data_IF_225059682053
#
_entry.id   IF_225059682053
#
_cell.length_a   1.000
_cell.length_b   1.000
_cell.length_c   1.000
_cell.angle_alpha   90.00
_cell.angle_beta   90.00
_cell.angle_gamma   90.00
#
_symmetry.space_group_name_H-M   'P 1'
#
loop_
_entity.id
_entity.type
_entity.pdbx_description
1 polymer ?
#
# COMPACT_ATOMS: atom_id res chain seq x y z
N UNK A 1 34.98 -48.45 -5.92
CA UNK A 1 33.72 -47.80 -6.26
C UNK A 1 33.72 -46.06 -6.10
N UNK A 2 34.02 -45.08 -6.74
CA UNK A 2 33.75 -43.91 -6.54
C UNK A 2 32.37 -43.42 -6.60
N UNK A 3 32.13 -43.05 -5.31
CA UNK A 3 30.73 -42.17 -4.62
C UNK A 3 30.92 -40.58 -5.30
N UNK A 4 30.42 -40.17 -6.15
CA UNK A 4 30.00 -39.08 -6.83
C UNK A 4 28.77 -38.50 -5.85
N UNK A 5 29.45 -38.08 -5.06
CA UNK A 5 27.85 -36.83 -4.37
C UNK A 5 27.86 -36.28 -5.70
N UNK A 6 26.44 -36.06 -6.25
CA UNK A 6 26.22 -35.52 -7.30
C UNK A 6 25.68 -33.79 -6.17
N UNK A 7 26.21 -33.05 -6.10
CA UNK A 7 25.96 -31.52 -5.55
C UNK A 7 24.83 -30.90 -6.03
N UNK A 8 23.47 -31.19 -5.45
CA UNK A 8 22.18 -30.61 -6.26
C UNK A 8 22.54 -29.25 -5.95
N UNK A 9 22.69 -28.35 -7.35
CA UNK A 9 22.99 -26.84 -7.33
C UNK A 9 21.41 -26.51 -7.04
N UNK A 10 21.33 -25.85 -5.57
CA UNK A 10 19.94 -25.24 -5.03
C UNK A 10 20.56 -23.76 -6.05
N UNK A 11 19.36 -23.42 -6.44
CA UNK A 11 19.36 -22.44 -7.79
C UNK A 11 19.17 -21.31 -6.72
N UNK A 12 20.51 -20.96 -6.09
CA UNK A 12 20.38 -19.71 -5.10
C UNK A 12 19.17 -18.70 -5.97
N UNK A 13 18.14 -18.03 -5.84
CA UNK A 13 18.14 -17.07 -6.00
C UNK A 13 18.69 -15.92 -5.59
N UNK A 14 19.07 -15.19 -7.22
CA UNK A 14 19.59 -14.21 -7.32
C UNK A 14 19.60 -13.17 -7.49
N UNK A 15 19.95 -12.62 -7.96
CA UNK A 15 19.90 -10.91 -8.20
C UNK A 15 19.26 -10.20 -6.97
N UNK A 16 19.96 -9.97 -5.91
CA UNK A 16 20.01 -8.70 -5.17
C UNK A 16 20.07 -7.62 -5.66
N UNK A 17 19.34 -7.31 -5.93
CA UNK A 17 19.13 -5.89 -6.29
C UNK A 17 18.41 -5.80 -8.37
N UNK A 18 17.71 -6.81 -8.80
CA UNK A 18 17.18 -6.70 -9.71
C UNK A 18 15.65 -6.94 -9.42
N UNK A 19 14.76 -6.42 -10.59
CA UNK A 19 13.30 -6.60 -10.44
C UNK A 19 12.81 -8.03 -11.73
N UNK A 20 11.73 -8.63 -11.29
CA UNK A 20 11.17 -10.00 -11.89
C UNK A 20 11.54 -9.88 -12.98
N UNK A 21 12.16 -10.50 -13.72
CA UNK A 21 12.81 -10.31 -15.24
C UNK A 21 11.13 -11.20 -16.26
N UNK A 22 10.90 -11.69 -17.51
CA UNK A 22 10.16 -12.22 -17.56
C UNK A 22 10.15 -13.31 -17.47
N UNK A 23 11.52 -14.16 -17.67
CA UNK A 23 11.11 -15.58 -16.96
C UNK A 23 10.92 -15.93 -15.42
N UNK A 24 10.88 -14.91 -14.38
CA UNK A 24 10.30 -14.92 -12.89
C UNK A 24 8.85 -14.94 -13.36
N UNK A 25 8.72 -14.16 -13.85
CA UNK A 25 6.80 -13.45 -14.41
C UNK A 25 6.39 -15.22 -15.20
N UNK A 26 6.96 -15.92 -16.00
CA UNK A 26 6.54 -16.90 -16.70
C UNK A 26 6.45 -18.00 -15.21
N UNK A 27 7.17 -18.30 -14.70
CA UNK A 27 7.69 -18.97 -13.46
C UNK A 27 6.30 -18.59 -12.37
N UNK A 28 6.47 -17.47 -12.04
CA UNK A 28 5.27 -17.30 -11.62
C UNK A 28 4.03 -17.23 -11.72
N UNK A 29 3.74 -16.96 -12.88
CA UNK A 29 1.98 -17.57 -13.61
C UNK A 29 1.94 -19.36 -13.62
N UNK A 30 2.99 -19.96 -13.80
CA UNK A 30 3.11 -21.45 -13.84
C UNK A 30 2.90 -21.66 -12.28
N UNK A 31 3.47 -21.75 -11.85
CA UNK A 31 3.49 -22.17 -10.48
C UNK A 31 2.17 -21.55 -9.47
N UNK A 32 1.69 -20.78 -9.67
CA UNK A 32 0.42 -20.16 -9.36
C UNK A 32 -0.73 -20.95 -9.90
N UNK A 33 -0.57 -21.44 -11.32
CA UNK A 33 -1.82 -22.00 -11.76
C UNK A 33 -1.69 -23.55 -11.15
N UNK A 34 -0.95 -23.93 -11.29
CA UNK A 34 -0.60 -25.43 -10.62
C UNK A 34 -1.18 -25.33 -8.75
N UNK A 35 -0.16 -24.62 -7.78
CA UNK A 35 -0.46 -24.61 -6.49
C UNK A 35 -1.34 -23.34 -5.94
N UNK A 36 -2.16 -22.57 -6.73
CA UNK A 36 -3.24 -21.94 -6.14
C UNK A 36 -4.31 -21.87 -6.87
N UNK A 37 -4.53 -22.91 -7.54
CA UNK A 37 -6.10 -23.21 -7.90
C UNK A 37 -6.68 -23.00 -7.44
N UNK A 38 -8.05 -21.86 -7.54
CA UNK A 38 -9.56 -21.90 -6.15
C UNK A 38 -8.76 -21.33 -4.78
N UNK A 39 -7.42 -20.93 -5.16
CA UNK A 39 -7.04 -19.88 -3.63
C UNK A 39 -6.76 -18.40 -3.99
N UNK A 40 -7.41 -17.47 -3.60
CA UNK A 40 -7.26 -16.13 -3.88
C UNK A 40 -6.18 -15.65 -3.05
N UNK A 41 -5.34 -15.52 -3.44
CA UNK A 41 -4.02 -15.19 -2.41
C UNK A 41 -3.68 -13.48 -2.41
N UNK A 42 -3.78 -13.44 -1.14
CA UNK A 42 -3.94 -12.15 -0.52
C UNK A 42 -2.72 -11.00 -0.50
N UNK A 43 -2.78 -10.11 -1.25
CA UNK A 43 -1.57 -9.11 -0.67
C UNK A 43 -0.93 -8.40 0.21
N UNK A 44 0.08 -9.16 1.00
CA UNK A 44 0.57 -8.46 1.70
C UNK A 44 0.52 -6.61 2.40
N UNK A 45 0.16 -6.39 3.66
CA UNK A 45 0.26 -5.27 3.56
C UNK A 45 1.35 -4.64 4.90
N UNK A 46 1.67 -3.15 3.88
CA UNK A 46 2.58 -2.41 5.10
C UNK A 46 1.91 -1.62 5.91
N UNK A 47 2.67 -1.93 7.17
CA UNK A 47 1.72 -0.66 8.42
C UNK A 47 2.81 0.64 8.35
N UNK A 48 1.65 1.51 8.68
CA UNK A 48 2.88 2.64 9.20
C UNK A 48 2.20 3.04 10.29
N UNK A 49 3.07 2.80 11.69
CA UNK A 49 2.85 3.24 13.05
C UNK A 49 2.31 4.18 13.49
N UNK A 50 1.08 4.47 14.22
CA UNK A 50 0.90 6.30 14.83
C UNK A 50 2.27 6.57 15.77
N UNK A 51 1.75 7.73 16.21
CA UNK A 51 3.43 8.15 17.03
C UNK A 51 4.17 8.91 16.53
N UNK A 52 3.91 9.10 15.57
CA UNK A 52 5.38 9.60 14.65
C UNK A 52 6.55 8.57 14.59
N UNK A 53 6.34 7.50 14.52
CA UNK A 53 6.89 6.10 14.29
C UNK A 53 7.84 6.50 12.50
N UNK A 54 9.20 6.27 12.61
CA UNK A 54 10.22 6.34 11.08
C UNK A 54 10.60 4.96 11.06
N UNK A 55 9.91 3.64 11.34
CA UNK A 55 10.09 2.55 10.70
C UNK A 55 8.37 1.65 10.21
N UNK A 56 8.74 1.49 9.21
CA UNK A 56 7.47 0.50 8.52
C UNK A 56 7.10 -0.53 9.41
N UNK A 57 6.37 -1.42 9.26
CA UNK A 57 6.14 -2.45 9.75
C UNK A 57 6.20 -3.61 8.75
N UNK A 58 6.58 -4.81 8.47
CA UNK A 58 6.38 -5.52 6.88
C UNK A 58 6.14 -6.89 7.16
N UNK A 59 5.47 -7.81 7.16
CA UNK A 59 5.44 -8.95 7.63
C UNK A 59 6.31 -9.82 6.69
N UNK A 60 6.53 -10.46 7.87
CA UNK A 60 7.91 -11.21 7.51
C UNK A 60 7.89 -12.58 6.58
N UNK A 61 8.99 -12.63 5.94
CA UNK A 61 8.93 -14.11 5.18
C UNK A 61 8.34 -15.49 5.63
N UNK A 62 8.01 -15.26 6.86
CA UNK A 62 8.13 -16.92 7.93
C UNK A 62 6.79 -16.88 8.48
N UNK A 63 6.15 -15.68 8.13
CA UNK A 63 4.48 -15.39 7.90
C UNK A 63 3.72 -14.94 9.27
N UNK A 64 4.61 -15.58 10.43
CA UNK A 64 4.38 -15.13 11.98
C UNK A 64 4.86 -13.76 12.76
N UNK A 65 5.38 -12.92 12.29
CA UNK A 65 6.43 -11.80 12.81
C UNK A 65 6.40 -10.50 11.64
N UNK A 66 6.68 -9.96 12.27
CA UNK A 66 6.79 -8.66 11.46
C UNK A 66 7.90 -7.71 11.80
N UNK A 67 8.43 -7.23 10.69
CA UNK A 67 10.13 -6.75 10.49
C UNK A 67 10.02 -4.99 10.34
N UNK A 68 10.57 -4.53 11.55
CA UNK A 68 10.91 -2.84 11.11
C UNK A 68 11.56 -2.52 10.16
N UNK A 69 11.39 -1.57 9.44
CA UNK A 69 12.27 -1.49 8.01
C UNK A 69 11.55 0.19 8.36
N UNK A 70 13.26 1.30 7.76
CA UNK A 70 13.30 2.61 7.99
C UNK A 70 12.86 2.67 6.57
N UNK A 71 13.16 2.30 5.06
CA UNK A 71 12.92 2.53 4.13
C UNK A 71 12.60 1.44 3.31
N UNK A 72 11.65 1.50 2.21
CA UNK A 72 10.98 0.98 1.15
C UNK A 72 11.66 1.04 0.12
N UNK A 73 11.74 0.24 -0.93
CA UNK A 73 12.72 0.67 -1.86
C UNK A 73 12.12 -0.19 -3.39
N UNK A 74 11.60 -0.42 -4.23
CA UNK A 74 10.37 -0.36 -5.04
C UNK A 74 9.64 0.38 -6.41
N UNK A 75 9.11 -0.20 -6.92
CA UNK A 75 8.63 -0.04 -7.80
C UNK A 75 6.82 0.74 -7.38
N UNK A 76 6.69 1.62 -7.33
CA UNK A 76 4.50 1.80 -7.47
C UNK A 76 3.75 1.24 -8.85
N UNK A 77 4.01 0.33 -8.68
CA UNK A 77 2.77 -0.61 -9.85
C UNK A 77 1.75 0.70 -10.05
N UNK A 78 0.53 0.17 -8.99
CA UNK A 78 -0.25 1.38 -9.04
C UNK A 78 -1.01 1.36 -8.01
N UNK A 79 -1.72 2.83 -7.82
CA UNK A 79 -2.35 3.26 -6.85
C UNK A 79 -3.42 4.03 -7.11
N UNK A 80 -4.31 4.11 -6.22
CA UNK A 80 -6.24 4.36 -6.29
C UNK A 80 -6.59 4.84 -4.84
N UNK A 81 -7.55 5.79 -4.94
CA UNK A 81 -8.04 6.80 -3.56
C UNK A 81 -8.71 5.21 -2.86
N UNK A 82 -9.17 5.01 -1.57
CA UNK A 82 -9.64 3.96 -0.89
C UNK A 82 -10.06 5.14 -0.02
N UNK A 83 -11.63 5.43 0.18
CA UNK A 83 -12.03 6.14 1.02
C UNK A 83 -13.16 5.40 1.88
N UNK A 84 -13.23 5.27 3.07
CA UNK A 84 -14.10 4.76 4.40
C UNK A 84 -14.69 5.60 5.24
N UNK A 85 -15.80 5.57 4.80
CA UNK A 85 -16.71 6.09 6.08
C UNK A 85 -17.33 5.56 7.17
N UNK A 86 -17.35 5.53 8.50
CA UNK A 86 -17.87 4.66 9.54
C UNK A 86 -19.08 5.60 10.24
N UNK A 87 -20.24 5.23 10.01
CA UNK A 87 -21.29 6.32 11.07
C UNK A 87 -20.93 6.02 12.63
N UNK A 88 -20.87 4.60 13.32
CA UNK A 88 -20.19 4.47 14.42
C UNK A 88 -19.00 4.40 14.73
N UNK A 89 -18.06 4.81 15.95
CA UNK A 89 -16.88 4.78 16.43
C UNK A 89 -16.64 3.39 16.50
N UNK A 90 -15.39 3.46 15.45
CA UNK A 90 -14.81 1.54 15.74
C UNK A 90 -14.46 1.11 16.98
N UNK A 91 -15.39 0.34 17.58
CA UNK A 91 -15.20 -0.84 18.69
C UNK A 91 -14.56 -1.63 18.60
N UNK A 92 -13.69 -2.12 17.18
CA UNK A 92 -12.66 -3.42 17.75
C UNK A 92 -13.56 -4.52 16.66
N UNK A 93 -12.76 -5.27 16.01
CA UNK A 93 -13.28 -6.11 15.43
C UNK A 93 -13.57 -5.86 13.63
N UNK A 94 -13.81 -6.46 13.10
CA UNK A 94 -14.00 -6.52 11.70
C UNK A 94 -15.14 -6.02 10.57
N UNK A 95 -15.48 -5.09 11.28
CA UNK A 95 -16.47 -4.18 11.23
C UNK A 95 -16.36 -3.35 9.45
N UNK A 96 -16.80 -3.95 8.63
CA UNK A 96 -16.80 -3.27 7.32
C UNK A 96 -17.03 -1.96 7.30
N UNK A 97 -16.37 -0.75 6.71
CA UNK A 97 -17.12 0.55 6.75
C UNK A 97 -18.74 0.87 6.08
N UNK A 98 -19.57 1.93 6.68
CA UNK A 98 -21.28 1.53 6.50
C UNK A 98 -20.78 2.25 4.55
N UNK A 99 -20.00 3.01 4.49
CA UNK A 99 -19.59 3.61 2.61
C UNK A 99 -18.18 3.61 2.45
N UNK A 100 -17.96 2.66 0.85
CA UNK A 100 -16.54 2.87 0.92
C UNK A 100 -16.16 3.24 -0.69
N UNK A 101 -15.29 3.84 -1.09
CA UNK A 101 -15.06 4.55 -2.81
C UNK A 101 -13.50 3.98 -2.93
N UNK A 102 -13.32 2.80 -3.61
CA UNK A 102 -11.67 2.78 -4.12
C UNK A 102 -11.97 3.51 -5.78
N UNK A 103 -12.68 4.64 -6.00
CA UNK A 103 -12.21 5.58 -7.25
C UNK A 103 -12.00 7.00 -6.66
N UNK A 104 -12.60 7.24 -5.55
CA UNK A 104 -12.68 8.58 -4.83
C UNK A 104 -13.59 9.69 -5.52
N UNK A 105 -14.49 8.87 -6.38
CA UNK A 105 -15.75 9.41 -7.21
C UNK A 105 -17.38 8.73 -6.73
N UNK A 106 -17.10 7.58 -6.96
CA UNK A 106 -18.42 7.02 -6.23
C UNK A 106 -18.27 6.48 -4.83
N UNK A 107 -18.91 6.23 -4.59
CA UNK A 107 -19.04 5.71 -3.10
C UNK A 107 -20.28 4.75 -3.06
N UNK A 108 -19.98 3.43 -2.54
CA UNK A 108 -20.95 2.56 -2.39
C UNK A 108 -20.78 2.05 -0.71
N UNK A 109 -22.30 1.89 -0.65
CA UNK A 109 -23.09 1.51 0.52
C UNK A 109 -23.95 2.23 1.28
N UNK A 110 -23.99 3.17 2.54
CA UNK A 110 -24.43 4.43 3.11
C UNK A 110 -23.34 5.32 3.85
N UNK A 111 -24.06 6.35 3.48
CA UNK A 111 -25.00 7.11 2.44
C UNK A 111 -24.92 6.79 0.32
N UNK A 112 -23.66 6.75 0.10
CA UNK A 112 -23.10 5.71 -1.07
C UNK A 112 -23.16 7.34 -1.80
N UNK A 113 -23.38 7.33 -3.25
CA UNK A 113 -22.89 7.94 -4.23
C UNK A 113 -22.00 9.02 -4.41
N UNK A 114 -22.19 10.26 -4.65
CA UNK A 114 -21.23 11.12 -5.41
C UNK A 114 -19.97 11.54 -4.11
N UNK A 115 -19.22 10.71 -4.32
CA UNK A 115 -17.85 11.08 -3.32
C UNK A 115 -17.48 12.66 -2.92
N UNK A 116 -17.55 13.55 -4.26
CA UNK A 116 -17.21 15.27 -4.20
C UNK A 116 -17.99 15.65 -3.61
N UNK A 117 -19.72 15.37 -3.36
CA UNK A 117 -20.46 16.13 -3.10
C UNK A 117 -21.24 16.12 -1.71
N UNK A 118 -20.55 14.73 -1.21
CA UNK A 118 -21.25 14.19 -0.05
C UNK A 118 -20.43 15.15 1.57
N UNK A 119 -21.71 15.26 2.16
CA UNK A 119 -21.63 15.97 3.47
C UNK A 119 -20.39 15.77 4.27
N UNK A 120 -20.11 14.19 4.52
CA UNK A 120 -19.30 13.52 5.25
C UNK A 120 -17.83 13.30 4.70
N UNK A 121 -17.35 13.46 3.36
CA UNK A 121 -16.27 13.93 2.99
C UNK A 121 -15.90 15.48 2.61
N UNK A 122 -16.66 16.09 3.76
CA UNK A 122 -16.01 17.88 4.00
C UNK A 122 -15.51 17.99 5.47
N UNK A 123 -14.17 18.99 5.22
CA UNK A 123 -14.00 19.30 6.28
C UNK A 123 -14.46 19.37 7.68
N UNK A 124 -14.68 19.22 8.58
CA UNK A 124 -15.71 19.98 9.85
C UNK A 124 -16.98 18.63 9.92
N UNK A 125 -17.29 17.65 9.25
CA UNK A 125 -17.85 16.91 9.14
C UNK A 125 -17.71 15.36 10.37
N UNK A 126 -16.34 15.50 10.47
CA UNK A 126 -15.77 14.48 11.69
C UNK A 126 -15.37 15.00 12.89
N UNK A 127 -14.95 14.84 13.67
CA UNK A 127 -14.09 15.02 14.75
C UNK A 127 -13.54 16.44 14.72
N UNK A 128 -13.78 17.79 15.57
CA UNK A 128 -13.10 18.52 15.12
C UNK A 128 -12.90 18.99 13.36
N UNK A 129 -11.97 19.29 13.23
CA UNK A 129 -12.00 20.13 11.75
C UNK A 129 -12.17 18.62 10.97
N UNK A 130 -12.01 18.10 11.65
CA UNK A 130 -11.72 16.21 9.81
C UNK A 130 -12.56 15.96 9.87
N UNK A 131 -12.65 15.18 8.86
CA UNK A 131 -13.33 14.45 7.90
C UNK A 131 -13.59 13.22 8.18
N UNK A 132 -15.45 12.89 8.23
CA UNK A 132 -15.62 11.91 8.51
C UNK A 132 -15.30 10.56 8.33
N UNK A 133 -15.49 10.81 6.70
CA UNK A 133 -14.92 10.30 5.73
C UNK A 133 -13.10 10.10 5.27
N UNK A 134 -12.62 9.24 5.86
CA UNK A 134 -11.16 8.78 5.89
C UNK A 134 -11.20 8.60 4.39
N UNK A 135 -10.17 9.96 4.00
CA UNK A 135 -9.27 9.68 2.25
C UNK A 135 -8.37 8.95 2.42
N UNK A 136 -8.17 7.49 2.57
CA UNK A 136 -6.21 6.99 2.12
C UNK A 136 -5.97 6.69 -0.01
N UNK A 137 -5.22 6.52 0.42
CA UNK A 137 -4.32 5.62 -0.95
C UNK A 137 -3.43 4.97 -1.16
N UNK A 138 -4.30 3.74 -1.14
CA UNK A 138 -3.44 2.48 -1.55
C UNK A 138 -2.55 2.60 -2.72
N UNK A 139 -1.67 1.63 -2.73
CA UNK A 139 -0.26 2.02 -3.09
C UNK A 139 0.58 0.84 -3.30
N UNK A 140 0.55 0.41 -4.61
CA UNK A 140 0.98 -1.43 -4.83
C UNK A 140 2.27 -0.93 -5.10
N UNK A 141 3.21 -1.76 -4.27
CA UNK A 141 5.07 -1.48 -4.51
C UNK A 141 5.27 -2.79 -4.76
N UNK A 142 6.17 -3.25 -5.82
CA UNK A 142 6.73 -4.50 -6.06
C UNK A 142 8.33 -3.64 -5.47
N UNK A 143 8.50 -4.60 -3.89
CA UNK A 143 10.20 -4.30 -4.18
C UNK A 143 11.00 -5.25 -4.53
N UNK A 144 12.62 -5.11 -4.80
CA UNK A 144 13.64 -5.26 -5.52
C UNK A 144 13.65 -7.03 -4.71
N UNK A 145 13.94 -7.81 -5.67
CA UNK A 145 13.93 -9.05 -5.20
C UNK A 145 13.29 -9.59 -5.16
N UNK A 146 12.10 -9.26 -5.08
CA UNK A 146 10.34 -9.64 -4.35
C UNK A 146 9.63 -9.86 -5.83
N UNK A 147 8.98 -10.82 -5.77
CA UNK A 147 7.74 -10.93 -7.02
C UNK A 147 6.42 -10.51 -6.74
N UNK A 148 5.89 -10.84 -5.48
CA UNK A 148 4.78 -10.38 -4.70
C UNK A 148 4.79 -8.65 -4.80
N UNK A 149 3.43 -8.06 -5.13
CA UNK A 149 3.68 -6.36 -4.20
C UNK A 149 3.08 -6.35 -3.06
N UNK A 150 3.68 -5.66 -2.46
CA UNK A 150 2.50 -5.39 -0.94
C UNK A 150 1.94 -3.98 -1.50
N UNK A 151 1.38 -4.29 -0.12
CA UNK A 151 0.63 -2.32 -0.58
C UNK A 151 0.70 -1.95 1.26
N UNK A 152 0.82 -0.52 0.43
CA UNK A 152 0.92 0.39 1.71
C UNK A 152 -0.09 1.16 1.15
N UNK A 153 -1.35 1.69 2.61
CA UNK A 153 -1.85 2.49 2.97
C UNK A 153 -1.22 3.96 2.97
N UNK A 154 -1.66 4.92 2.33
CA UNK A 154 -1.15 6.02 2.54
C UNK A 154 -2.00 7.11 3.14
N UNK A 155 -2.21 7.32 4.91
CA UNK A 155 -2.59 8.19 5.23
C UNK A 155 -2.82 9.94 4.83
N UNK A 156 -3.80 10.04 4.88
CA UNK A 156 -4.25 11.78 4.34
C UNK A 156 -2.83 12.60 4.79
N UNK A 157 -1.96 12.67 6.17
CA UNK A 157 -0.84 13.48 6.43
C UNK A 157 0.11 13.38 5.40
N UNK A 158 0.27 12.17 4.67
CA UNK A 158 1.00 11.77 3.47
C UNK A 158 0.59 12.34 2.00
N UNK A 159 -0.37 13.42 1.92
CA UNK A 159 -0.78 13.35 0.45
C UNK A 159 -0.62 14.34 -0.16
N UNK A 160 0.04 15.46 0.86
CA UNK A 160 0.71 16.53 -0.21
C UNK A 160 2.75 16.11 -0.47
N UNK A 161 3.31 15.53 0.19
CA UNK A 161 4.53 14.70 0.01
C UNK A 161 4.03 13.62 -1.61
N UNK A 162 3.28 12.70 -1.48
CA UNK A 162 2.63 12.11 -2.27
C UNK A 162 2.59 12.91 -4.06
N UNK A 163 1.82 13.80 -3.96
CA UNK A 163 1.01 14.85 -5.03
C UNK A 163 2.09 15.59 -5.28
N UNK A 164 2.74 16.33 -3.94
CA UNK A 164 4.49 16.75 -5.08
C UNK A 164 5.31 15.63 -5.66
N UNK A 165 5.23 14.83 -5.10
CA UNK A 165 6.11 13.60 -5.76
C UNK A 165 5.61 13.07 -7.15
N UNK A 166 4.71 12.75 -7.47
CA UNK A 166 4.06 12.85 -8.39
C UNK A 166 3.85 14.40 -9.53
N UNK A 167 3.42 14.98 -9.27
CA UNK A 167 4.16 16.40 -9.70
C UNK A 167 5.63 16.31 -10.26
N UNK A 168 6.20 16.16 -9.57
CA UNK A 168 8.09 16.27 -10.17
C UNK A 168 8.40 15.16 -11.33
N UNK A 169 7.66 13.90 -11.21
CA UNK A 169 8.18 13.03 -11.84
C UNK A 169 6.97 13.30 -13.42
N UNK A 170 5.93 13.49 -13.30
CA UNK A 170 5.21 13.83 -14.18
C UNK A 170 5.86 15.25 -15.24
N UNK A 171 6.73 16.16 -14.84
CA UNK A 171 7.61 17.17 -15.06
C UNK A 171 8.64 17.22 -15.89
N UNK A 172 9.31 15.42 -15.55
CA UNK A 172 10.09 15.11 -15.82
C UNK A 172 10.05 14.30 -16.90
N UNK A 173 8.28 14.10 -17.39
CA UNK A 173 7.97 13.11 -18.68
C UNK A 173 7.86 11.22 -17.96
N UNK A 174 7.85 11.42 -16.89
CA UNK A 174 7.90 9.88 -16.01
C UNK A 174 7.03 9.93 -15.26
N UNK A 175 6.58 8.37 -14.63
CA UNK A 175 5.25 7.75 -13.77
C UNK A 175 6.07 6.49 -12.86
N UNK A 176 5.59 6.64 -12.19
CA UNK A 176 5.38 6.30 -10.49
C UNK A 176 5.74 4.37 -11.13
N UNK A 177 5.10 3.99 -11.91
CA UNK A 177 5.38 2.82 -12.89
C UNK A 177 6.81 2.70 -13.63
N UNK A 178 7.45 3.83 -13.81
CA UNK A 178 8.69 3.71 -14.46
C UNK A 178 9.98 4.32 -13.87
N UNK A 179 9.94 4.10 -12.33
CA UNK A 179 10.79 4.99 -11.74
C UNK A 179 11.20 3.67 -10.71
N UNK A 180 11.59 3.63 -9.92
CA UNK A 180 12.63 3.30 -8.43
C UNK A 180 12.35 4.79 -8.11
N UNK A 181 11.70 3.98 -6.55
CA UNK A 181 11.14 5.66 -5.45
C UNK A 181 11.52 4.82 -4.33
N UNK A 182 11.99 5.44 -3.43
CA UNK A 182 12.43 4.95 -2.18
C UNK A 182 11.68 5.57 -1.16
N UNK A 183 10.69 4.88 -0.76
CA UNK A 183 9.76 5.46 0.65
C UNK A 183 10.11 5.65 2.16
N UNK A 184 10.29 6.55 2.55
CA UNK A 184 10.37 6.74 4.22
C UNK A 184 9.47 7.41 5.30
N UNK A 185 9.91 7.14 6.22
CA UNK A 185 8.63 7.89 7.47
C UNK A 185 9.53 8.86 8.04
N UNK A 186 8.76 10.24 8.19
CA UNK A 186 9.54 11.18 9.37
C UNK A 186 8.09 11.04 10.20
N UNK A 187 9.04 11.55 11.60
CA UNK A 187 8.29 12.31 12.35
C UNK A 187 7.61 13.21 11.96
N UNK A 188 6.16 14.18 11.76
CA UNK A 188 5.33 14.72 11.81
C UNK A 188 4.67 15.61 12.92
N UNK A 189 4.16 16.91 13.04
CA UNK A 189 3.36 17.61 13.60
C UNK A 189 2.35 17.69 13.13
N UNK A 190 0.95 17.91 13.90
CA UNK A 190 -0.69 18.20 13.24
C UNK A 190 -0.33 19.86 14.25
N UNK A 191 -1.44 20.52 13.84
CA UNK A 191 -1.64 21.30 14.31
C UNK A 191 -1.93 21.71 15.93
N UNK A 192 -2.76 20.44 16.17
CA UNK A 192 -3.11 20.11 17.77
C UNK A 192 -1.45 19.59 18.59
N UNK A 193 -0.10 19.66 17.56
CA UNK A 193 0.78 18.98 18.23
C UNK A 193 0.99 17.72 18.62
N UNK A 194 0.17 17.30 18.05
CA UNK A 194 0.33 15.40 17.95
C UNK A 194 1.08 14.49 16.80
N UNK A 195 1.98 13.58 17.24
CA UNK A 195 2.88 13.53 16.63
C UNK A 195 2.32 12.71 15.78
N UNK A 196 2.67 12.62 14.23
CA UNK A 196 2.55 11.58 13.34
C UNK A 196 3.47 11.27 12.29
N UNK A 197 3.35 9.95 11.75
CA UNK A 197 4.58 9.44 10.64
C UNK A 197 3.93 9.75 9.07
N UNK A 198 4.59 10.61 8.86
CA UNK A 198 4.33 11.22 7.30
C UNK A 198 5.82 10.49 6.25
N UNK A 199 5.02 9.74 5.43
CA UNK A 199 5.06 9.38 3.79
C UNK A 199 6.41 10.47 3.28
N UNK A 200 7.52 10.22 3.15
CA UNK A 200 8.41 10.85 2.22
C UNK A 200 9.25 9.93 0.81
N UNK A 201 8.94 10.68 -0.21
CA UNK A 201 9.54 10.01 -1.52
C UNK A 201 10.66 9.92 -1.94
N UNK A 202 11.45 9.10 -2.29
CA UNK A 202 12.62 10.02 -3.57
C UNK A 202 12.87 9.15 -4.32
N UNK A 203 13.15 9.42 -5.45
CA UNK A 203 13.60 9.41 -6.94
C UNK A 203 14.94 8.21 -6.75
N UNK A 204 15.07 7.07 -7.00
CA UNK A 204 16.37 6.30 -7.18
C UNK A 204 16.58 6.61 -8.51
N UNK A 205 16.13 6.20 -9.55
CA UNK A 205 16.94 5.89 -11.04
C UNK A 205 15.21 5.54 -11.95
N UNK A 206 15.09 5.73 -12.74
CA UNK A 206 14.74 4.79 -13.77
C UNK A 206 14.56 3.44 -14.48
N UNK A 207 13.56 2.91 -14.38
CA UNK A 207 13.63 1.74 -15.01
C UNK A 207 13.85 1.90 -16.57
N UNK A 208 15.09 0.30 -16.69
CA UNK A 208 15.54 0.19 -17.82
C UNK A 208 13.83 -0.39 -18.91
N UNK A 209 14.14 0.12 -20.30
CA UNK A 209 13.22 -0.31 -21.04
C UNK A 209 12.54 -1.85 -20.56
N UNK A 210 13.64 -3.00 -20.43
CA UNK A 210 13.65 -4.23 -20.70
C UNK A 210 12.29 -4.40 -18.85
N UNK A 211 13.16 -3.78 -18.04
CA UNK A 211 12.64 -3.85 -16.57
C UNK A 211 11.18 -3.38 -17.01
N UNK A 212 10.63 -1.85 -17.79
CA UNK A 212 9.17 -1.53 -18.00
C UNK A 212 8.35 -2.69 -18.60
N UNK A 213 9.07 -3.58 -19.82
CA UNK A 213 8.39 -4.32 -20.41
C UNK A 213 8.22 -5.60 -19.90
N UNK A 214 8.90 -5.94 -18.42
CA UNK A 214 8.71 -7.26 -18.07
C UNK A 214 7.73 -6.89 -16.80
N UNK A 215 7.87 -5.44 -15.95
CA UNK A 215 6.73 -5.21 -15.23
C UNK A 215 5.51 -4.90 -15.56
N UNK A 216 5.41 -4.71 -17.28
CA UNK A 216 3.45 -4.29 -17.39
C UNK A 216 2.85 -5.07 -17.61
N UNK A 217 3.03 -6.54 -17.27
CA UNK A 217 1.85 -7.66 -16.94
C UNK A 217 1.24 -7.52 -15.62
N UNK A 218 2.53 -6.82 -14.68
CA UNK A 218 1.93 -7.01 -13.15
C UNK A 218 1.53 -5.84 -12.98
N UNK A 219 1.67 -4.45 -13.78
CA UNK A 219 1.17 -3.26 -13.80
C UNK A 219 -0.57 -3.47 -13.77
N UNK A 220 -0.89 -4.04 -15.14
CA UNK A 220 -2.45 -4.52 -15.75
C UNK A 220 -2.83 -5.11 -14.34
N UNK A 221 -2.15 -6.43 -14.12
CA UNK A 221 -2.71 -7.26 -12.83
C UNK A 221 -2.77 -6.85 -11.41
N UNK A 222 -2.24 -5.47 -11.25
CA UNK A 222 -2.49 -4.51 -10.67
C UNK A 222 -3.89 -3.66 -10.08
N UNK A 223 -3.88 -3.48 -11.47
CA UNK A 223 -5.28 -2.31 -11.58
C UNK A 223 -6.01 -3.77 -12.04
N UNK A 224 -6.21 -4.57 -12.06
CA UNK A 224 -7.59 -5.65 -12.09
C UNK A 224 -8.00 -6.26 -10.96
N UNK A 225 -6.65 -5.94 -10.25
CA UNK A 225 -6.93 -6.27 -8.45
C UNK A 225 -7.65 -5.35 -7.64
N UNK A 226 -7.15 -3.69 -8.15
CA UNK A 226 -7.82 -3.61 -7.37
C UNK A 226 -9.38 -2.83 -7.98
N UNK A 227 -9.65 -3.56 -8.80
CA UNK A 227 -11.09 -3.10 -9.57
C UNK A 227 -11.82 -3.68 -8.66
N UNK A 228 -11.56 -5.38 -7.98
CA UNK A 228 -12.56 -6.31 -8.02
C UNK A 228 -12.15 -6.67 -6.14
N UNK A 229 -11.29 -5.10 -5.74
CA UNK A 229 -11.63 -4.84 -4.11
C UNK A 229 -12.89 -4.70 -4.04
N UNK A 230 -13.29 -5.52 -2.40
CA UNK A 230 -14.61 -5.36 -1.95
C UNK A 230 -14.33 -4.33 -0.60
N UNK A 231 -15.66 -3.78 -0.09
CA UNK A 231 -15.67 -3.18 1.32
C UNK A 231 -15.17 -3.77 2.71
N UNK A 232 -14.83 -5.69 2.04
CA UNK A 232 -14.04 -5.68 3.00
C UNK A 232 -12.79 -6.05 2.83
N UNK A 233 -11.95 -5.77 1.65
CA UNK A 233 -10.52 -5.63 1.89
C UNK A 233 -9.96 -4.26 2.39
N UNK A 234 -11.12 -2.96 3.04
CA UNK A 234 -10.89 -1.99 3.66
C UNK A 234 -10.69 -2.51 5.11
N UNK A 235 -11.61 -2.79 5.77
CA UNK A 235 -11.34 -3.89 7.00
C UNK A 235 -9.79 -4.30 7.89
N UNK A 236 -9.17 -5.10 7.17
CA UNK A 236 -7.52 -5.33 6.89
C UNK A 236 -6.93 -4.54 7.48
N UNK A 237 -7.27 -3.05 7.04
CA UNK A 237 -5.70 -2.39 7.92
C UNK A 237 -6.47 -1.70 9.02
N UNK A 238 -7.43 -1.75 9.76
CA UNK A 238 -7.97 -0.88 11.08
C UNK A 238 -7.68 -1.51 12.02
N UNK A 239 -6.73 -2.71 11.98
CA UNK A 239 -6.25 -3.31 13.67
C UNK A 239 -4.97 -1.97 13.64
N UNK A 240 -4.12 -1.20 12.91
CA UNK A 240 -3.83 -0.32 13.79
C UNK A 240 -4.94 1.06 14.11
N UNK A 241 -4.05 1.88 15.53
CA UNK A 241 -5.30 2.39 15.88
C UNK A 241 -4.94 3.70 15.14
N UNK A 242 -5.99 4.38 14.88
CA UNK A 242 -6.07 5.71 13.92
C UNK A 242 -5.59 6.30 14.57
N UNK A 243 -4.73 7.19 13.54
CA UNK A 243 -3.97 8.84 13.80
C UNK A 243 -4.95 9.56 13.11
N UNK A 244 -5.95 10.45 12.99
CA UNK A 244 -6.33 11.72 12.30
C UNK A 244 -5.33 12.11 11.80
N UNK A 245 -4.43 12.71 10.52
CA UNK A 245 -3.31 13.18 10.18
C UNK A 245 -3.77 14.56 10.18
N UNK A 246 -5.15 15.20 10.79
CA UNK A 246 -5.39 16.54 10.44
C UNK A 246 -5.55 17.12 11.93
N UNK A 247 -5.89 16.28 12.81
CA UNK A 247 -6.49 16.55 14.61
C UNK A 247 -5.32 16.28 15.00
N UNK A 248 -4.85 14.85 15.01
CA UNK A 248 -3.44 14.57 15.37
C UNK A 248 -4.39 13.17 16.75
N UNK A 249 -5.69 13.15 16.28
CA UNK A 249 -5.99 12.42 17.37
C UNK A 249 -5.89 10.58 17.40
N UNK A 250 -5.52 9.94 18.15
CA UNK A 250 -5.37 8.79 18.34
C UNK A 250 -6.73 8.40 18.74
N UNK A 251 -7.37 7.65 17.60
CA UNK A 251 -8.88 7.13 18.34
C UNK A 251 -8.37 5.74 18.61
N UNK A 252 -7.87 5.11 19.94
CA UNK A 252 -7.48 3.52 20.39
C UNK A 252 -8.80 3.20 20.51
N UNK A 253 -8.84 1.88 19.59
CA UNK A 253 -10.09 1.34 20.11
C UNK A 253 -10.01 0.93 21.46
N UNK A 254 -11.20 1.26 21.80
CA UNK A 254 -11.88 1.28 23.47
C UNK A 254 -11.65 -0.27 23.90
N UNK A 255 -10.84 -0.53 24.97
CA UNK A 255 -10.44 -2.05 25.39
C UNK A 255 -11.83 -2.46 25.86
#
# INVERSE_FOLDING_TARGET
MSNQIVKKETNAIANVGSFATQADMQWLNEAMNEDCAGIELQLDRIKIPAGGSTAFEIPSADGDDTEMVKEITGVILFNHPANAYYKDKYTGGSNPPDCSSFDGMHGTGTPGGNCKTCPYNKFGSGDGKSKACKNRRMIYILREGHLFPVILNLPVGSSAAYKNYVKHLLTQRSSLSRVVTTISLKKAMSDSNIAYSQAAFKFVRPLTNEEIESLAPMVEQMKTYAANLTTADLVADEEAPFVDAETGEVIEPLK
#
